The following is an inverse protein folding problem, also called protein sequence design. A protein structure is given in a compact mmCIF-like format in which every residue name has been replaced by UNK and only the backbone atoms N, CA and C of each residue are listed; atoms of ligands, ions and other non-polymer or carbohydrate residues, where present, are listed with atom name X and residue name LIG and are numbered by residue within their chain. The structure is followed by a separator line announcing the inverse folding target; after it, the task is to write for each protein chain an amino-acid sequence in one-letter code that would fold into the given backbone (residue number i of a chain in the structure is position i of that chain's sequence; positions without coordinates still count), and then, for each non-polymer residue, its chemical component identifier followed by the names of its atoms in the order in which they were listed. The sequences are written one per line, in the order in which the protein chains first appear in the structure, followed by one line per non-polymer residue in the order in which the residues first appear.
data_IF_713173153044
#
_entry.id   IF_713173153044
#
_cell.length_a   1.000
_cell.length_b   1.000
_cell.length_c   1.000
_cell.angle_alpha   90.00
_cell.angle_beta   90.00
_cell.angle_gamma   90.00
#
_symmetry.space_group_name_H-M   'P 1'
#
loop_
_entity.id
_entity.type
_entity.pdbx_description
1 polymer ?
#
# COMPACT_ATOMS: atom_id res chain seq x y z
N UNK A 1 -7.84 -3.30 21.66
CA UNK A 1 -8.64 -2.08 21.43
C UNK A 1 -10.08 -1.89 22.72
N UNK A 2 -10.32 -0.86 22.53
CA UNK A 2 -10.97 -0.25 23.30
C UNK A 2 -12.33 -0.87 23.10
N UNK A 3 -13.17 -1.66 24.15
CA UNK A 3 -14.57 -2.21 23.93
C UNK A 3 -15.70 -1.21 24.10
N UNK A 4 -15.17 -0.87 25.46
CA UNK A 4 -16.28 -0.26 26.19
C UNK A 4 -15.28 0.96 27.69
N UNK A 5 -15.84 2.22 27.55
CA UNK A 5 -15.65 2.88 29.05
C UNK A 5 -17.03 3.46 29.16
N UNK A 6 -16.81 3.90 30.31
CA UNK A 6 -17.66 4.70 31.28
C UNK A 6 -17.21 6.47 31.14
N UNK A 7 -18.46 6.89 31.24
CA UNK A 7 -18.38 8.04 30.85
C UNK A 7 -18.01 8.87 31.94
N UNK A 8 -16.94 9.56 32.00
CA UNK A 8 -16.09 9.98 33.41
C UNK A 8 -16.90 11.55 33.85
N UNK A 9 -16.52 11.71 35.06
CA UNK A 9 -17.20 12.86 36.08
C UNK A 9 -18.36 12.86 36.42
N UNK A 10 -19.27 11.38 36.13
CA UNK A 10 -20.45 11.41 36.22
C UNK A 10 -20.60 10.82 37.56
N UNK A 11 -20.94 10.89 38.78
CA UNK A 11 -21.90 10.79 39.85
C UNK A 11 -22.68 9.49 40.51
N UNK A 12 -22.96 9.37 39.34
CA UNK A 12 -24.04 7.78 39.50
C UNK A 12 -23.84 6.82 39.30
N UNK A 13 -24.21 5.46 39.09
CA UNK A 13 -23.68 4.27 38.62
C UNK A 13 -23.68 4.06 37.74
N UNK A 14 -22.84 3.22 37.46
CA UNK A 14 -22.80 2.92 36.02
C UNK A 14 -22.38 1.65 35.84
N UNK A 15 -22.70 0.49 34.87
CA UNK A 15 -22.68 -0.57 34.47
C UNK A 15 -22.11 -0.76 33.14
N UNK A 16 -20.85 -1.27 32.61
CA UNK A 16 -20.54 -1.28 31.04
C UNK A 16 -20.92 -2.98 31.03
N UNK A 17 -21.37 -3.00 29.81
CA UNK A 17 -21.51 -4.66 29.11
C UNK A 17 -20.48 -4.88 27.74
N UNK A 18 -19.69 -5.54 27.99
CA UNK A 18 -19.07 -5.52 26.95
C UNK A 18 -18.89 -7.04 25.59
N UNK A 19 -18.64 -7.56 24.89
CA UNK A 19 -18.53 -8.62 24.27
C UNK A 19 -17.25 -9.01 24.30
N UNK A 20 -16.40 -9.75 24.49
CA UNK A 20 -14.74 -10.79 24.41
C UNK A 20 -15.14 -12.00 23.13
N UNK A 21 -14.12 -11.51 22.48
CA UNK A 21 -13.90 -12.74 21.58
C UNK A 21 -12.69 -13.46 21.91
N UNK A 22 -12.85 -14.47 22.50
CA UNK A 22 -12.05 -15.47 23.71
C UNK A 22 -10.93 -16.19 22.20
N UNK A 23 -11.28 -16.62 21.45
CA UNK A 23 -10.62 -17.32 20.50
C UNK A 23 -9.90 -16.61 19.80
N UNK A 24 -9.85 -15.13 19.44
CA UNK A 24 -9.43 -14.08 19.14
C UNK A 24 -8.14 -13.83 20.07
N UNK A 25 -8.50 -13.78 21.33
CA UNK A 25 -7.50 -13.37 22.71
C UNK A 25 -6.41 -14.77 22.58
N UNK A 26 -6.58 -16.06 22.40
CA UNK A 26 -5.67 -16.95 22.87
C UNK A 26 -5.33 -16.98 21.32
N UNK A 27 -5.29 -16.76 19.82
CA UNK A 27 -4.35 -16.82 18.59
C UNK A 27 -3.84 -15.61 19.31
N UNK A 28 -4.19 -14.35 19.08
CA UNK A 28 -2.72 -13.21 19.92
C UNK A 28 -1.66 -13.85 20.78
N UNK A 29 -2.34 -14.45 21.30
CA UNK A 29 -1.50 -14.77 22.71
C UNK A 29 -0.36 -15.88 21.89
N UNK A 30 -0.50 -16.82 21.45
CA UNK A 30 0.37 -17.80 20.75
C UNK A 30 0.89 -17.31 19.14
N UNK A 31 -0.10 -16.18 19.28
CA UNK A 31 1.42 -15.62 17.90
C UNK A 31 2.38 -14.56 17.90
N UNK A 32 1.93 -13.81 19.46
CA UNK A 32 2.70 -13.07 19.92
C UNK A 32 3.87 -13.50 20.65
N UNK A 33 5.04 -13.77 20.49
CA UNK A 33 5.71 -14.10 21.44
C UNK A 33 6.95 -13.48 22.41
N UNK A 34 6.53 -12.32 22.46
CA UNK A 34 6.31 -11.25 23.99
C UNK A 34 5.84 -11.69 24.71
N UNK A 35 4.06 -12.43 24.62
CA UNK A 35 3.80 -12.51 25.74
C UNK A 35 4.24 -13.74 26.77
N UNK A 36 4.53 -14.67 25.96
CA UNK A 36 4.94 -16.15 26.25
C UNK A 36 6.21 -15.84 26.92
N UNK A 37 7.60 -14.71 26.32
CA UNK A 37 8.34 -14.55 27.12
C UNK A 37 8.26 -13.41 28.18
N UNK A 38 7.72 -12.49 28.20
CA UNK A 38 7.17 -11.59 29.59
C UNK A 38 6.52 -12.60 30.79
N UNK A 39 6.27 -13.73 30.58
CA UNK A 39 5.85 -14.97 31.38
C UNK A 39 7.32 -15.17 32.52
N UNK A 40 8.13 -15.48 31.59
CA UNK A 40 9.40 -16.59 32.08
C UNK A 40 10.21 -15.64 32.92
N UNK A 41 10.24 -16.38 34.60
CA UNK A 41 10.65 -16.03 35.57
C UNK A 41 9.43 -15.30 36.57
N UNK A 42 8.49 -14.85 35.95
CA UNK A 42 7.15 -14.55 37.30
C UNK A 42 6.37 -15.58 38.02
N UNK A 43 6.45 -16.03 39.02
CA UNK A 43 5.96 -16.28 40.22
C UNK A 43 4.49 -16.37 39.98
N UNK A 44 3.46 -16.91 39.34
CA UNK A 44 2.13 -16.64 39.61
C UNK A 44 1.59 -17.22 41.22
N UNK A 45 0.85 -16.07 41.58
CA UNK A 45 -0.22 -16.68 42.43
C UNK A 45 -0.95 -17.72 42.14
N UNK A 46 -1.42 -18.61 42.69
CA UNK A 46 -2.34 -19.74 42.43
C UNK A 46 -3.38 -19.12 41.97
N UNK A 47 -3.87 -19.62 41.04
CA UNK A 47 -5.34 -19.12 39.60
C UNK A 47 -6.00 -20.03 40.80
N UNK A 48 -7.17 -19.08 41.22
CA UNK A 48 -8.50 -19.58 41.81
C UNK A 48 -9.31 -19.78 40.63
N UNK A 49 -9.56 -21.13 40.78
CA UNK A 49 -10.68 -21.51 39.72
C UNK A 49 -12.24 -21.52 40.16
N UNK A 50 -13.24 -20.95 39.30
CA UNK A 50 -14.43 -20.57 39.96
C UNK A 50 -15.23 -21.38 38.95
N UNK A 51 -15.66 -22.67 38.92
CA UNK A 51 -16.14 -22.96 37.88
C UNK A 51 -17.82 -22.27 38.31
N UNK A 52 -18.44 -22.21 36.31
CA UNK A 52 -19.54 -21.95 36.19
C UNK A 52 -20.01 -22.73 35.05
N UNK A 53 -21.83 -22.55 35.02
CA UNK A 53 -22.01 -23.55 34.05
C UNK A 53 -22.53 -22.30 32.96
N UNK A 54 -21.42 -22.25 31.88
CA UNK A 54 -21.76 -21.41 30.54
C UNK A 54 -22.75 -22.02 29.65
N UNK A 55 -24.01 -22.06 29.61
CA UNK A 55 -24.75 -21.86 28.42
C UNK A 55 -23.76 -21.45 27.30
N UNK A 56 -24.03 -21.83 26.36
CA UNK A 56 -23.70 -21.01 25.03
C UNK A 56 -25.17 -20.47 24.37
N UNK A 57 -25.10 -19.50 24.71
CA UNK A 57 -26.52 -18.42 24.28
C UNK A 57 -26.13 -18.23 22.39
N UNK A 58 -26.66 -18.91 21.56
CA UNK A 58 -27.03 -18.63 20.32
C UNK A 58 -27.43 -16.94 20.30
N UNK A 59 -26.43 -16.15 20.10
CA UNK A 59 -26.90 -14.55 20.00
C UNK A 59 -26.28 -13.89 19.28
N UNK A 60 -26.87 -13.01 18.31
CA UNK A 60 -26.32 -12.27 17.94
C UNK A 60 -25.38 -10.70 18.34
N UNK A 61 -24.01 -10.61 17.32
CA UNK A 61 -23.03 -9.98 18.17
C UNK A 61 -24.12 -8.43 18.37
N UNK A 62 -23.84 -7.78 19.18
CA UNK A 62 -24.56 -6.86 19.97
C UNK A 62 -23.32 -5.36 19.33
N UNK A 63 -22.18 -6.03 19.55
CA UNK A 63 -21.18 -4.74 19.20
C UNK A 63 -20.63 -4.30 17.69
N UNK A 64 -20.79 -3.30 17.41
CA UNK A 64 -20.47 -2.56 15.29
C UNK A 64 -19.04 -3.39 15.40
N UNK A 65 -18.68 -3.83 14.42
CA UNK A 65 -17.88 -4.38 14.32
C UNK A 65 -17.54 -3.41 12.71
N UNK A 66 -16.17 -2.61 12.47
CA UNK A 66 -15.63 -1.32 11.51
C UNK A 66 -15.72 -2.76 10.28
N UNK A 67 -16.10 -2.17 9.34
CA UNK A 67 -15.89 -3.48 8.05
C UNK A 67 -14.54 -2.84 7.37
N UNK A 68 -14.40 -1.78 7.60
CA UNK A 68 -12.79 -0.64 7.43
C UNK A 68 -11.92 -0.27 7.99
N UNK A 69 -11.37 -1.14 9.24
CA UNK A 69 -10.67 -0.75 10.37
C UNK A 69 -9.17 0.19 10.30
N UNK A 70 -9.07 0.32 8.75
CA UNK A 70 -7.72 0.71 8.40
C UNK A 70 -7.69 1.63 7.57
N UNK A 71 -8.94 2.63 7.63
CA UNK A 71 -9.81 3.49 6.51
C UNK A 71 -10.06 4.69 7.71
N UNK A 72 -9.39 5.72 8.00
CA UNK A 72 -10.18 6.55 8.41
C UNK A 72 -11.48 7.05 8.39
N UNK A 73 -12.03 7.92 9.21
CA UNK A 73 -13.30 8.43 8.65
C UNK A 73 -13.69 9.66 9.22
N UNK A 74 -14.72 10.36 8.67
CA UNK A 74 -15.08 11.53 9.51
C UNK A 74 -13.84 12.65 9.47
N UNK A 75 -13.77 13.36 10.83
CA UNK A 75 -13.38 14.72 10.84
C UNK A 75 -11.19 14.37 10.94
N UNK A 76 -10.75 13.17 11.06
CA UNK A 76 -9.52 12.44 11.03
C UNK A 76 -9.26 12.07 9.97
N UNK A 77 -10.16 11.96 8.89
CA UNK A 77 -9.82 11.35 7.28
C UNK A 77 -8.27 12.36 6.72
N UNK A 78 -8.71 13.68 6.55
CA UNK A 78 -7.94 14.60 6.16
C UNK A 78 -6.64 14.54 6.99
N UNK A 79 -6.35 14.36 8.08
CA UNK A 79 -5.63 14.91 8.56
C UNK A 79 -4.82 13.49 8.59
N UNK A 80 -5.53 12.05 7.96
CA UNK A 80 -4.49 11.06 8.17
C UNK A 80 -3.74 10.46 7.20
N UNK A 81 -4.91 11.59 6.06
CA UNK A 81 -4.35 11.17 4.30
C UNK A 81 -3.16 12.29 4.26
N UNK A 82 -2.89 13.61 4.60
CA UNK A 82 -1.72 14.39 4.53
C UNK A 82 -0.85 13.38 5.29
N UNK A 83 -1.27 13.15 6.63
CA UNK A 83 0.01 12.19 7.46
C UNK A 83 0.82 11.23 6.53
N UNK A 84 -0.03 10.35 5.72
CA UNK A 84 0.34 9.12 5.35
C UNK A 84 0.89 9.76 4.05
N UNK A 85 0.65 10.77 2.88
CA UNK A 85 0.76 11.38 1.70
C UNK A 85 2.74 11.79 2.12
N UNK A 86 2.26 12.51 3.36
CA UNK A 86 3.62 13.41 3.99
C UNK A 86 5.31 12.64 4.34
N UNK A 87 4.58 11.44 4.50
CA UNK A 87 5.21 9.96 5.44
C UNK A 87 6.02 9.85 3.91
N UNK A 88 5.21 9.40 2.99
CA UNK A 88 5.61 9.16 1.90
C UNK A 88 6.82 9.89 0.93
N UNK A 89 6.42 11.17 0.87
CA UNK A 89 7.24 12.48 0.15
C UNK A 89 8.79 12.50 1.39
N UNK A 90 8.20 12.32 2.47
CA UNK A 90 9.33 12.38 3.40
C UNK A 90 10.49 10.86 3.14
N UNK A 91 10.09 10.04 3.26
CA UNK A 91 10.96 8.65 3.09
C UNK A 91 11.71 8.69 1.71
N UNK A 92 10.54 9.24 0.30
CA UNK A 92 11.50 9.56 -0.64
C UNK A 92 12.10 10.48 -1.06
N UNK A 93 12.06 11.89 -0.32
CA UNK A 93 13.37 12.69 -0.05
C UNK A 93 13.97 12.40 0.50
N UNK A 94 14.31 11.65 1.74
CA UNK A 94 15.54 11.16 2.18
C UNK A 94 16.21 9.98 1.49
N UNK A 95 15.95 9.49 0.41
CA UNK A 95 16.09 8.57 -1.04
C UNK A 95 17.28 9.34 -1.90
N UNK A 96 16.54 10.10 -2.01
CA UNK A 96 16.60 10.93 -3.26
C UNK A 96 18.37 11.71 -2.71
N UNK A 97 18.12 11.97 -1.41
CA UNK A 97 19.28 12.81 -1.04
C UNK A 97 20.45 12.41 -0.63
N UNK A 98 19.80 10.87 -0.24
CA UNK A 98 21.13 10.05 -0.01
C UNK A 98 22.09 9.32 -0.76
N UNK A 99 21.29 9.00 -1.94
CA UNK A 99 21.46 8.47 -3.24
C UNK A 99 22.51 9.51 -3.90
N UNK A 100 22.39 10.95 -3.79
CA UNK A 100 22.67 12.18 -4.70
C UNK A 100 22.25 12.05 -5.81
N UNK A 101 20.77 11.18 -6.50
CA UNK A 101 20.03 11.47 -7.01
C UNK A 101 19.44 12.34 -8.02
N UNK A 102 19.32 13.01 -8.86
CA UNK A 102 18.77 14.08 -9.64
C UNK A 102 17.63 13.76 -9.93
N UNK A 103 17.12 12.41 -10.73
CA UNK A 103 16.05 12.02 -11.62
C UNK A 103 15.52 10.89 -11.08
N UNK A 104 13.91 10.36 -11.36
CA UNK A 104 13.58 9.09 -10.75
C UNK A 104 12.93 9.14 -12.58
N UNK A 105 12.73 7.82 -12.00
CA UNK A 105 11.87 7.11 -13.51
C UNK A 105 10.60 6.23 -13.17
N UNK A 106 9.26 6.40 -13.39
CA UNK A 106 7.88 6.33 -12.63
C UNK A 106 7.41 5.72 -13.63
N UNK A 107 6.81 4.34 -13.87
CA UNK A 107 5.79 3.49 -14.96
C UNK A 107 4.49 4.28 -14.92
N UNK A 108 3.66 4.80 -15.84
CA UNK A 108 2.47 5.48 -15.28
C UNK A 108 1.70 4.52 -16.30
N UNK A 109 0.48 3.74 -16.02
CA UNK A 109 -0.60 3.19 -15.95
C UNK A 109 -2.05 3.67 -16.47
N UNK A 110 -1.89 5.05 -15.45
CA UNK A 110 -3.30 5.53 -15.72
C UNK A 110 -4.15 5.66 -14.78
N UNK A 111 -3.74 4.19 -13.15
CA UNK A 111 -4.44 3.90 -12.57
C UNK A 111 -3.87 4.51 -10.97
N UNK A 112 -4.54 4.41 -10.37
CA UNK A 112 -4.78 4.75 -8.71
C UNK A 112 -3.31 4.95 -8.20
N UNK A 113 -2.88 3.79 -8.41
CA UNK A 113 -1.24 3.60 -7.51
C UNK A 113 0.07 3.99 -8.96
N UNK A 114 -0.36 4.06 -9.30
CA UNK A 114 0.60 4.66 -10.46
C UNK A 114 0.80 6.74 -10.01
N UNK A 115 -0.36 6.34 -10.10
CA UNK A 115 -0.95 8.51 -9.94
C UNK A 115 -0.66 8.74 -8.76
N UNK A 116 -0.35 7.81 -7.40
CA UNK A 116 -0.37 8.35 -6.16
C UNK A 116 1.16 8.78 -6.24
N UNK A 117 1.80 7.71 -6.79
CA UNK A 117 3.08 6.99 -6.88
C UNK A 117 3.70 8.45 -7.70
N UNK A 118 3.21 9.20 -8.82
CA UNK A 118 3.48 10.26 -9.47
C UNK A 118 3.29 11.26 -8.69
N UNK A 119 2.93 11.54 -7.80
CA UNK A 119 2.39 12.59 -7.23
C UNK A 119 3.43 12.58 -5.71
N UNK A 120 3.60 11.82 -5.15
CA UNK A 120 4.55 11.55 -4.39
C UNK A 120 5.51 12.28 -4.89
N UNK A 121 6.41 12.12 -6.22
CA UNK A 121 7.55 12.26 -6.92
C UNK A 121 7.10 13.63 -7.29
N UNK A 122 6.23 14.22 -7.28
CA UNK A 122 5.93 15.29 -8.13
C UNK A 122 6.47 16.49 -6.31
N UNK A 123 5.76 15.91 -5.00
CA UNK A 123 5.72 16.69 -4.11
C UNK A 123 7.23 16.91 -3.54
N UNK A 124 7.78 15.52 -3.62
CA UNK A 124 9.14 15.36 -3.13
C UNK A 124 10.13 16.38 -3.77
N UNK A 125 10.18 16.51 -5.15
CA UNK A 125 10.77 17.34 -5.91
C UNK A 125 10.44 18.47 -6.00
N UNK A 126 9.26 19.39 -5.49
CA UNK A 126 8.96 20.46 -5.28
C UNK A 126 9.50 20.89 -3.55
N UNK A 127 9.36 19.71 -2.71
CA UNK A 127 10.13 19.95 -1.55
C UNK A 127 11.78 20.36 -1.54
N UNK A 128 12.15 19.47 -2.61
CA UNK A 128 13.63 19.53 -2.50
C UNK A 128 14.09 20.76 -3.76
N UNK A 129 13.22 21.32 -3.80
CA UNK A 129 13.41 22.32 -4.97
C UNK A 129 14.26 21.85 -6.46
N UNK A 130 14.17 20.76 -6.28
CA UNK A 130 14.55 20.10 -7.89
C UNK A 130 13.22 20.39 -8.86
N UNK A 131 13.69 20.41 -10.25
CA UNK A 131 12.91 20.64 -11.46
C UNK A 131 12.15 19.34 -11.60
N UNK A 132 10.59 19.40 -11.86
CA UNK A 132 9.68 18.55 -12.28
C UNK A 132 10.06 17.71 -13.63
N UNK A 133 10.96 18.48 -14.42
CA UNK A 133 11.19 18.01 -15.57
C UNK A 133 12.37 16.32 -15.55
N UNK A 134 12.72 16.55 -14.21
CA UNK A 134 13.52 15.04 -13.45
C UNK A 134 12.87 14.12 -13.31
N UNK A 135 11.71 13.96 -13.26
CA UNK A 135 10.60 13.39 -12.99
C UNK A 135 10.56 12.71 -14.58
N UNK A 136 10.36 11.15 -15.05
CA UNK A 136 10.52 10.48 -16.33
C UNK A 136 9.14 9.58 -16.07
N UNK A 137 7.71 10.37 -16.23
CA UNK A 137 6.41 9.21 -16.59
C UNK A 137 6.81 8.67 -17.85
N UNK A 138 7.28 7.07 -17.44
CA UNK A 138 7.08 6.57 -18.86
C UNK A 138 5.88 5.70 -18.56
N UNK A 139 5.19 5.73 -19.88
CA UNK A 139 3.84 4.57 -20.43
C UNK A 139 4.46 3.57 -21.39
N UNK A 140 3.62 2.56 -21.12
CA UNK A 140 4.20 1.36 -21.81
C UNK A 140 2.99 0.69 -22.04
N UNK A 141 2.36 1.14 -23.18
CA UNK A 141 1.42 0.47 -23.86
C UNK A 141 1.58 -0.93 -24.27
N UNK A 142 0.87 -1.89 -23.89
CA UNK A 142 0.55 -3.39 -23.86
C UNK A 142 -0.26 -3.73 -25.20
N UNK A 143 -0.66 -4.70 -24.68
CA UNK A 143 -1.67 -5.52 -25.30
C UNK A 143 -3.33 -5.18 -25.23
N UNK A 144 -3.29 -5.16 -23.39
CA UNK A 144 -4.41 -4.91 -22.88
C UNK A 144 -4.70 -2.84 -22.34
N UNK A 145 -3.79 -2.57 -23.21
CA UNK A 145 -4.18 -1.28 -22.89
C UNK A 145 -5.36 -0.58 -22.76
N UNK A 146 -6.25 0.08 -22.38
CA UNK A 146 -7.37 0.90 -23.03
C UNK A 146 -7.17 2.08 -23.18
N UNK A 147 -7.65 2.59 -24.20
CA UNK A 147 -7.76 4.10 -24.55
C UNK A 147 -8.04 5.48 -23.62
N UNK A 148 -8.92 4.95 -22.55
CA UNK A 148 -9.35 6.01 -21.11
C UNK A 148 -7.88 6.03 -20.42
N UNK A 149 -7.61 4.64 -19.91
CA UNK A 149 -6.28 4.64 -19.30
C UNK A 149 -5.13 5.18 -19.52
N UNK A 150 -4.89 5.30 -21.10
CA UNK A 150 -3.46 5.58 -21.50
C UNK A 150 -3.53 7.37 -21.70
N UNK A 151 -5.31 7.54 -22.25
CA UNK A 151 -5.15 9.17 -22.24
C UNK A 151 -5.27 10.07 -20.67
N UNK A 152 -5.44 9.65 -19.89
CA UNK A 152 -5.61 9.15 -18.27
C UNK A 152 -4.16 9.75 -18.07
N UNK A 153 -3.13 9.14 -18.43
CA UNK A 153 -1.80 8.95 -18.08
C UNK A 153 -0.89 10.56 -18.79
N UNK A 154 -1.27 10.19 -19.75
CA UNK A 154 -0.97 11.39 -20.44
C UNK A 154 -1.21 12.77 -20.02
N UNK A 155 -2.56 12.96 -19.69
CA UNK A 155 -3.04 14.39 -19.20
C UNK A 155 -2.72 14.76 -18.13
N UNK A 156 -2.53 13.51 -16.91
CA UNK A 156 -1.71 13.68 -16.05
C UNK A 156 -0.33 14.19 -16.18
N UNK A 157 0.32 13.64 -17.12
CA UNK A 157 1.83 14.01 -16.68
C UNK A 157 2.18 15.32 -17.67
N UNK A 158 1.14 15.39 -18.26
CA UNK A 158 1.48 17.04 -19.03
C UNK A 158 0.43 18.03 -17.88
N UNK A 159 -0.24 17.86 -17.19
CA UNK A 159 -0.55 18.84 -16.20
C UNK A 159 0.18 18.94 -14.71
N UNK A 160 1.21 17.67 -15.07
CA UNK A 160 1.86 18.15 -14.04
C UNK A 160 3.34 18.29 -13.81
N UNK A 161 3.49 18.82 -15.46
CA UNK A 161 5.01 19.53 -16.26
C UNK A 161 5.83 18.76 -16.21
N UNK A 162 5.98 16.98 -15.83
CA UNK A 162 7.34 16.09 -15.44
C UNK A 162 7.28 15.91 -17.50
N UNK A 163 8.26 15.30 -17.35
CA UNK A 163 9.03 14.48 -18.42
C UNK A 163 8.46 13.30 -19.03
N UNK A 164 7.24 13.28 -19.83
CA UNK A 164 6.78 12.20 -20.61
C UNK A 164 7.45 11.38 -21.25
N UNK A 165 7.54 10.13 -21.29
CA UNK A 165 7.96 9.15 -22.85
C UNK A 165 7.13 7.91 -22.63
N UNK A 166 6.89 7.82 -23.81
CA UNK A 166 5.76 6.77 -24.42
C UNK A 166 6.50 5.40 -25.06
N UNK A 167 6.81 4.21 -24.22
CA UNK A 167 7.66 3.16 -24.84
C UNK A 167 6.73 1.44 -24.78
N UNK A 168 6.50 1.62 -26.18
CA UNK A 168 5.23 0.32 -26.58
C UNK A 168 6.27 -0.93 -26.65
N UNK A 169 5.87 -1.86 -25.37
CA UNK A 169 6.76 -3.14 -25.36
C UNK A 169 5.72 -4.21 -26.39
N UNK A 170 5.04 -3.84 -27.43
CA UNK A 170 4.03 -5.15 -27.96
C UNK A 170 5.39 -5.66 -28.76
N UNK A 171 6.49 -4.85 -29.16
CA UNK A 171 7.09 -5.60 -29.94
C UNK A 171 8.18 -7.28 -29.17
N UNK A 172 8.64 -6.28 -28.47
CA UNK A 172 9.64 -7.24 -27.35
C UNK A 172 8.89 -8.27 -26.71
N UNK A 173 7.58 -8.59 -26.00
CA UNK A 173 6.72 -9.30 -25.86
C UNK A 173 6.41 -10.60 -26.87
N UNK A 174 6.07 -9.98 -28.39
CA UNK A 174 6.01 -11.00 -29.32
C UNK A 174 7.17 -11.48 -29.66
N UNK A 175 8.83 -10.82 -29.74
CA UNK A 175 9.46 -11.78 -29.29
C UNK A 175 9.71 -12.92 -28.72
N UNK A 176 9.85 -12.00 -26.85
CA UNK A 176 9.75 -13.00 -26.43
C UNK A 176 8.61 -14.61 -26.49
N UNK A 177 7.55 -14.14 -26.48
CA UNK A 177 6.80 -15.26 -26.79
C UNK A 177 7.37 -16.06 -27.99
N UNK A 178 7.63 -15.91 -29.09
CA UNK A 178 8.32 -16.98 -29.79
C UNK A 178 9.18 -17.92 -29.46
N UNK A 179 10.34 -16.73 -29.14
CA UNK A 179 11.83 -17.52 -27.89
C UNK A 179 11.24 -18.63 -27.18
N UNK A 180 10.16 -18.16 -26.24
CA UNK A 180 9.90 -19.61 -25.87
C UNK A 180 8.65 -20.43 -26.19
N UNK A 181 8.73 -20.15 -27.10
CA UNK A 181 7.36 -20.99 -27.75
C UNK A 181 6.37 -20.83 -27.31
N UNK A 182 6.00 -19.99 -27.06
CA UNK A 182 4.22 -19.39 -26.54
C UNK A 182 3.60 -18.62 -27.24
N UNK A 183 2.11 -19.22 -27.43
CA UNK A 183 1.15 -18.87 -28.52
C UNK A 183 0.75 -17.44 -28.23
N UNK A 184 1.07 -16.24 -28.80
CA UNK A 184 0.64 -14.76 -28.13
C UNK A 184 -0.57 -14.94 -28.38
N UNK A 185 -1.93 -16.02 -29.29
CA UNK A 185 -3.51 -16.12 -28.40
C UNK A 185 -4.02 -16.31 -27.56
N UNK A 186 -3.21 -17.03 -26.73
CA UNK A 186 -3.82 -17.71 -25.50
C UNK A 186 -2.82 -16.82 -24.50
N UNK A 187 -4.45 -16.02 -23.40
CA UNK A 187 -3.76 -15.13 -22.49
C UNK A 187 -3.83 -15.69 -21.39
N UNK A 188 -2.71 -16.54 -21.06
CA UNK A 188 -2.70 -16.56 -19.42
C UNK A 188 -1.74 -16.09 -18.73
N UNK A 189 -1.36 -16.59 -17.69
CA UNK A 189 -0.10 -16.36 -16.87
C UNK A 189 0.97 -15.82 -17.34
N UNK A 190 1.59 -16.43 -18.19
CA UNK A 190 2.86 -16.34 -19.01
C UNK A 190 3.01 -14.98 -19.92
N UNK A 191 1.64 -14.86 -20.75
CA UNK A 191 1.09 -13.70 -21.62
C UNK A 191 1.37 -12.66 -20.46
N UNK A 192 0.34 -12.47 -19.33
CA UNK A 192 0.48 -11.46 -18.53
C UNK A 192 1.71 -11.34 -17.98
N UNK A 193 2.28 -11.89 -17.11
CA UNK A 193 3.76 -11.69 -16.54
C UNK A 193 4.77 -11.43 -17.44
N UNK A 194 4.95 -11.72 -19.13
CA UNK A 194 6.02 -11.56 -19.72
C UNK A 194 5.53 -9.99 -19.86
N UNK A 195 4.73 -9.59 -20.36
CA UNK A 195 4.23 -8.11 -20.10
C UNK A 195 4.83 -7.23 -19.14
N UNK A 196 4.72 -7.73 -17.51
CA UNK A 196 4.64 -7.49 -16.46
C UNK A 196 6.16 -7.35 -16.36
N UNK A 197 6.64 -8.20 -16.85
CA UNK A 197 8.59 -8.37 -16.53
C UNK A 197 9.56 -7.52 -17.50
N UNK A 198 8.72 -7.01 -18.98
CA UNK A 198 9.25 -6.23 -19.81
C UNK A 198 8.81 -4.50 -19.00
N UNK A 199 7.55 -4.52 -18.77
CA UNK A 199 8.11 -3.05 -18.23
C UNK A 199 8.94 -2.85 -17.13
N UNK A 200 9.24 -3.68 -16.01
CA UNK A 200 10.01 -3.85 -15.12
C UNK A 200 11.53 -3.27 -15.80
N UNK A 201 11.71 -4.23 -16.99
CA UNK A 201 13.22 -4.54 -17.15
C UNK A 201 13.40 -2.75 -17.72
N UNK A 202 12.42 -2.73 -18.60
CA UNK A 202 12.41 -1.30 -19.54
C UNK A 202 12.78 0.32 -18.62
N UNK A 203 11.83 -0.13 -17.61
CA UNK A 203 12.09 1.11 -16.21
C UNK A 203 13.05 1.40 -15.82
N UNK A 204 13.97 0.14 -15.38
CA UNK A 204 15.32 -0.32 -14.85
C UNK A 204 16.43 0.00 -15.83
N UNK A 205 16.63 0.06 -17.24
CA UNK A 205 17.55 0.34 -17.99
C UNK A 205 17.13 1.75 -18.18
N UNK A 206 16.16 2.67 -18.27
CA UNK A 206 15.65 3.78 -18.41
C UNK A 206 16.23 4.42 -17.17
N UNK A 207 16.05 4.19 -16.52
CA UNK A 207 16.89 4.51 -15.12
C UNK A 207 18.12 4.83 -14.91
N UNK A 208 18.85 3.39 -15.33
CA UNK A 208 20.13 3.19 -15.15
C UNK A 208 20.73 4.47 -16.39
N UNK A 209 20.80 4.26 -17.73
CA UNK A 209 20.60 5.32 -18.51
C UNK A 209 20.72 6.79 -18.40
N UNK A 210 19.53 7.23 -17.25
CA UNK A 210 19.44 8.78 -16.98
C UNK A 210 20.07 8.61 -15.66
N UNK A 211 20.25 7.95 -15.04
CA UNK A 211 21.42 8.11 -13.52
C UNK A 211 20.23 7.97 -12.67
N UNK A 212 19.36 7.75 -12.59
CA UNK A 212 18.00 7.98 -12.04
C UNK A 212 17.70 6.93 -11.04
N UNK A 213 16.58 7.02 -10.05
CA UNK A 213 15.85 5.93 -9.51
C UNK A 213 14.52 5.42 -10.02
N UNK A 214 14.51 4.81 -10.15
CA UNK A 214 13.08 3.83 -10.30
C UNK A 214 12.20 3.67 -9.29
N UNK A 215 10.95 4.53 -9.19
CA UNK A 215 10.05 4.54 -8.29
C UNK A 215 8.66 3.54 -8.18
N UNK A 216 8.61 2.72 -7.82
CA UNK A 216 7.62 1.74 -7.66
C UNK A 216 6.64 1.99 -7.14
N UNK A 217 5.01 1.03 -7.51
CA UNK A 217 3.80 1.39 -6.53
C UNK A 217 3.49 0.76 -5.91
N UNK A 218 4.10 -0.57 -5.48
CA UNK A 218 4.54 -1.86 -4.17
C UNK A 218 4.93 -2.98 -4.87
#
# INVERSE_FOLDING_TARGET
SLLAASKRFEQDEQLIISEIDIDNLEHDRQVNTGFSKGLEGMLFAEAVRIPFDATSVEGTLTRTIDPHPFVPEGAALTERCEEIFDIQVSGLAKRVLHTHTQKVVVGISGGLDSTLALLVCVKTFDVLGLSRKNILGITMPGFGTTDRTYQNALDLMDSLGITSREVSIKAACLQHFEDIGHDASVHDITYENSQARERTQLLMDIANKENGLVIGTG
#
